data_IF_917980981252
#
_entry.id   IF_917980981252
#
_cell.length_a   1.000
_cell.length_b   1.000
_cell.length_c   1.000
_cell.angle_alpha   90.00
_cell.angle_beta   90.00
_cell.angle_gamma   90.00
#
_symmetry.space_group_name_H-M   'P 1'
#
loop_
_entity.id
_entity.type
_entity.pdbx_description
1 polymer ?
#
# COMPACT_ATOMS: atom_id res chain seq x y z
N UNK A 1 -12.88 41.08 1.98
CA UNK A 1 -13.09 39.36 2.43
C UNK A 1 -12.27 38.98 1.25
N UNK A 2 -12.18 38.95 -0.03
CA UNK A 2 -12.08 38.18 -0.87
C UNK A 2 -10.64 38.30 -1.14
N UNK A 3 -10.35 39.69 -1.53
CA UNK A 3 -8.35 40.03 -1.60
C UNK A 3 -7.90 39.93 -0.42
N UNK A 4 -8.56 39.79 1.50
CA UNK A 4 -7.70 38.85 2.08
C UNK A 4 -7.60 37.53 2.03
N UNK A 5 -8.49 36.81 1.75
CA UNK A 5 -8.27 35.19 1.56
C UNK A 5 -7.87 34.72 0.19
N UNK A 6 -7.63 35.45 -0.55
CA UNK A 6 -6.98 35.80 -1.56
C UNK A 6 -5.40 35.47 -1.39
N UNK A 7 -5.12 36.98 -1.02
CA UNK A 7 -3.56 37.28 -0.47
C UNK A 7 -3.23 36.78 0.84
N UNK A 8 -3.76 36.95 1.55
CA UNK A 8 -3.54 36.62 2.70
C UNK A 8 -3.94 35.09 3.75
N UNK A 9 -4.88 34.29 3.40
CA UNK A 9 -4.96 33.30 3.50
C UNK A 9 -6.25 33.29 4.85
N UNK A 10 -6.48 34.64 5.33
CA UNK A 10 -7.25 34.67 6.26
C UNK A 10 -8.57 35.15 6.07
N UNK A 11 -9.51 34.37 6.69
CA UNK A 11 -11.18 34.59 6.74
C UNK A 11 -11.74 34.80 7.90
N UNK A 12 -11.70 36.32 8.03
CA UNK A 12 -12.75 37.36 9.06
C UNK A 12 -14.11 37.68 8.13
N UNK A 13 -14.97 36.70 9.18
CA UNK A 13 -16.36 36.85 8.59
C UNK A 13 -16.89 36.48 9.97
N UNK A 14 -17.05 37.80 10.93
CA UNK A 14 -17.64 37.43 11.91
C UNK A 14 -19.66 37.41 12.20
N UNK A 15 -19.76 37.91 10.46
CA UNK A 15 -21.30 37.37 10.37
C UNK A 15 -21.87 36.49 9.06
N UNK A 16 -21.16 35.85 8.85
CA UNK A 16 -21.05 34.57 7.69
C UNK A 16 -21.91 35.19 6.68
N UNK A 17 -21.55 35.97 6.05
CA UNK A 17 -21.84 36.95 4.99
C UNK A 17 -21.27 36.26 3.58
N UNK A 18 -19.36 35.37 4.01
CA UNK A 18 -19.05 35.01 2.23
C UNK A 18 -19.34 33.53 2.63
N UNK A 19 -19.53 33.30 0.99
CA UNK A 19 -19.47 32.20 0.58
C UNK A 19 -18.80 30.98 0.69
N UNK A 20 -17.49 31.24 1.63
CA UNK A 20 -16.62 30.09 2.00
C UNK A 20 -16.79 30.47 3.41
N UNK A 21 -17.21 29.47 4.24
CA UNK A 21 -17.86 29.11 5.35
C UNK A 21 -16.06 27.80 5.88
N UNK A 22 -15.74 28.84 7.29
CA UNK A 22 -14.37 28.11 8.37
C UNK A 22 -15.56 27.69 9.63
N UNK A 23 -15.02 25.67 9.53
CA UNK A 23 -15.62 25.49 11.11
C UNK A 23 -14.47 25.34 11.71
N UNK A 24 -14.34 25.96 12.50
CA UNK A 24 -13.61 26.08 14.16
C UNK A 24 -13.01 25.18 14.90
N UNK A 25 -13.74 23.88 14.56
CA UNK A 25 -13.21 22.59 15.36
C UNK A 25 -12.96 21.60 14.43
N UNK A 26 -11.74 21.51 14.41
CA UNK A 26 -11.18 20.65 13.28
C UNK A 26 -9.99 20.36 13.71
N UNK A 27 -10.00 18.86 13.63
CA UNK A 27 -8.38 18.17 14.13
C UNK A 27 -6.84 18.90 13.21
N UNK A 28 -5.77 19.14 13.39
CA UNK A 28 -4.87 19.28 12.47
C UNK A 28 -4.64 18.81 11.04
N UNK A 29 -5.17 17.04 11.34
CA UNK A 29 -4.66 16.30 10.46
C UNK A 29 -6.17 16.38 9.22
N UNK A 30 -6.89 17.05 9.84
CA UNK A 30 -8.38 16.88 8.96
C UNK A 30 -8.33 18.31 8.65
N UNK A 31 -7.57 19.41 8.40
CA UNK A 31 -7.64 20.75 8.15
C UNK A 31 -8.18 20.86 6.61
N UNK A 32 -6.90 20.25 5.73
CA UNK A 32 -7.73 19.88 4.19
C UNK A 32 -9.05 19.90 3.92
N UNK A 33 -9.48 18.99 4.03
CA UNK A 33 -10.92 18.58 3.67
C UNK A 33 -12.13 18.68 4.71
N UNK A 34 -11.96 19.52 5.97
CA UNK A 34 -13.05 19.86 6.64
C UNK A 34 -13.22 21.04 7.18
N UNK A 35 -11.62 21.94 6.66
CA UNK A 35 -12.17 23.26 7.89
C UNK A 35 -12.82 24.13 6.94
N UNK A 36 -13.29 24.18 5.45
CA UNK A 36 -13.69 24.98 4.33
C UNK A 36 -14.87 24.34 3.73
N UNK A 37 -15.62 25.06 4.00
CA UNK A 37 -16.64 24.30 2.83
C UNK A 37 -17.43 25.60 1.90
N UNK A 38 -18.03 25.83 0.72
CA UNK A 38 -18.41 26.20 -0.12
C UNK A 38 -19.68 26.68 0.40
N UNK A 39 -20.81 27.24 0.27
CA UNK A 39 -22.23 27.59 1.09
C UNK A 39 -22.47 28.50 -0.70
N UNK A 40 -22.97 27.19 -1.36
CA UNK A 40 -24.17 27.39 -2.77
C UNK A 40 -24.79 28.48 -2.61
N UNK A 41 -25.89 28.31 -1.66
CA UNK A 41 -27.01 29.62 -1.71
C UNK A 41 -26.45 30.97 -1.07
N UNK A 42 -25.37 31.39 -1.01
CA UNK A 42 -24.36 32.29 -0.68
C UNK A 42 -23.91 33.03 -1.85
N UNK A 43 -23.50 32.15 -2.89
CA UNK A 43 -22.86 32.74 -4.30
C UNK A 43 -23.34 33.85 -4.96
N UNK A 44 -22.65 35.21 -5.27
CA UNK A 44 -22.72 35.79 -5.89
C UNK A 44 -23.55 35.42 -7.24
N UNK A 45 -24.57 35.90 -7.97
CA UNK A 45 -25.00 35.48 -9.52
C UNK A 45 -23.59 36.24 -10.30
N UNK A 46 -22.95 36.86 -10.56
CA UNK A 46 -21.58 37.58 -10.92
C UNK A 46 -20.36 36.68 -10.47
N UNK A 47 -20.17 36.00 -9.49
CA UNK A 47 -19.32 34.88 -9.81
C UNK A 47 -19.75 33.05 -9.90
N UNK A 48 -18.75 32.57 -11.66
CA UNK A 48 -18.84 31.69 -11.72
C UNK A 48 -18.83 30.30 -10.25
N UNK A 49 -19.18 29.05 -10.70
CA UNK A 49 -19.39 28.11 -9.49
C UNK A 49 -17.44 28.02 -10.17
N UNK A 50 -16.94 27.82 -11.20
CA UNK A 50 -15.37 27.50 -11.54
C UNK A 50 -14.60 28.51 -10.43
N UNK A 51 -14.99 29.66 -11.01
CA UNK A 51 -14.56 30.90 -10.34
C UNK A 51 -14.39 30.55 -8.80
N UNK A 52 -15.64 30.61 -8.21
CA UNK A 52 -15.70 29.97 -6.48
C UNK A 52 -14.90 28.66 -6.30
N UNK A 53 -14.63 27.94 -7.06
CA UNK A 53 -13.95 26.46 -6.62
C UNK A 53 -12.10 27.07 -6.74
N UNK A 54 -11.49 27.97 -7.45
CA UNK A 54 -10.70 28.32 -7.66
C UNK A 54 -10.05 29.16 -6.91
N UNK A 55 -11.48 30.15 -6.53
CA UNK A 55 -10.89 31.00 -5.11
C UNK A 55 -10.86 30.22 -3.78
N UNK A 56 -11.60 29.16 -3.80
CA UNK A 56 -11.47 28.35 -2.85
C UNK A 56 -10.62 27.80 -2.54
N UNK A 57 -10.13 27.29 -3.72
CA UNK A 57 -8.72 26.75 -3.60
C UNK A 57 -7.48 27.05 -3.30
N UNK A 58 -7.39 28.64 -3.97
CA UNK A 58 -5.72 29.61 -3.06
C UNK A 58 -6.26 29.57 -2.00
N UNK A 59 -7.17 30.25 -1.07
CA UNK A 59 -7.15 30.03 0.14
C UNK A 59 -6.75 29.02 0.83
N UNK A 60 -7.32 28.05 0.58
CA UNK A 60 -7.13 26.57 1.22
C UNK A 60 -5.59 26.58 1.21
N UNK A 61 -5.12 26.15 -0.16
CA UNK A 61 -3.24 26.34 -0.77
C UNK A 61 -2.70 27.20 0.72
N UNK A 62 -3.39 28.74 0.64
CA UNK A 62 -2.46 29.98 1.08
C UNK A 62 -2.38 29.79 2.60
N UNK A 63 -3.39 29.07 3.15
CA UNK A 63 -3.64 28.55 4.40
C UNK A 63 -2.94 27.32 5.02
N UNK A 64 -2.69 26.50 4.01
CA UNK A 64 -1.91 25.60 4.02
C UNK A 64 -0.43 25.63 4.61
N UNK A 65 -0.10 26.33 3.44
CA UNK A 65 1.48 26.92 3.60
C UNK A 65 1.64 27.52 5.01
N UNK A 66 0.60 28.24 5.20
CA UNK A 66 0.73 29.01 6.90
C UNK A 66 1.08 28.45 7.47
N UNK A 67 -0.49 27.39 7.51
CA UNK A 67 -0.08 26.18 8.53
C UNK A 67 1.01 25.29 9.07
N UNK A 68 1.22 25.06 7.68
CA UNK A 68 2.66 23.32 7.46
C UNK A 68 3.39 24.00 7.14
N UNK A 69 3.83 24.90 7.07
CA UNK A 69 5.22 25.63 7.39
C UNK A 69 4.90 27.39 8.65
N UNK A 70 5.75 26.66 9.51
CA UNK A 70 5.72 27.55 10.62
C UNK A 70 6.84 28.97 10.18
N UNK A 71 7.61 28.60 8.78
CA UNK A 71 8.27 29.52 8.72
C UNK A 71 7.72 30.82 8.24
N UNK A 72 8.36 32.44 8.79
CA UNK A 72 7.71 33.56 8.45
C UNK A 72 7.18 33.95 7.09
N UNK A 73 6.18 34.69 6.88
CA UNK A 73 5.39 35.19 5.79
C UNK A 73 6.81 36.14 5.34
N UNK A 74 7.98 36.14 5.28
CA UNK A 74 9.18 36.94 5.03
C UNK A 74 9.55 36.37 3.55
N UNK A 75 8.95 35.67 3.00
CA UNK A 75 9.71 35.09 1.75
C UNK A 75 8.84 35.07 0.60
N UNK A 76 7.48 35.23 0.35
CA UNK A 76 6.74 34.96 -0.41
C UNK A 76 6.54 36.52 -0.62
N UNK A 77 7.22 37.36 -1.77
CA UNK A 77 7.02 38.71 -2.28
C UNK A 77 5.22 38.72 -2.62
N UNK A 78 4.39 39.21 -1.84
CA UNK A 78 3.33 39.36 -2.18
C UNK A 78 3.07 39.97 -3.65
N UNK A 79 2.39 38.97 -4.54
CA UNK A 79 2.29 39.81 -5.85
C UNK A 79 1.62 40.98 -5.81
N UNK A 80 2.12 42.06 -6.65
CA UNK A 80 1.86 43.44 -6.72
C UNK A 80 -0.05 43.27 -6.24
N UNK A 81 -0.61 44.08 -5.35
CA UNK A 81 -1.71 44.40 -5.07
C UNK A 81 -2.74 44.71 -5.75
N UNK A 82 -2.97 44.14 -7.23
CA UNK A 82 -4.48 44.76 -8.00
C UNK A 82 -5.42 45.01 -7.20
N UNK A 83 -5.53 46.12 -7.02
CA UNK A 83 -6.81 46.57 -6.04
C UNK A 83 -7.80 46.09 -7.39
N UNK A 84 -8.67 45.42 -7.14
CA UNK A 84 -9.78 45.06 -7.99
C UNK A 84 -10.73 46.17 -7.96
N UNK A 85 -11.04 46.66 -9.04
CA UNK A 85 -11.79 48.00 -9.80
C UNK A 85 -13.39 46.94 -9.75
N UNK A 86 -14.33 47.12 -9.20
CA UNK A 86 -16.03 46.81 -9.44
C UNK A 86 -16.06 47.54 -10.68
N UNK A 87 -16.48 46.26 -11.89
CA UNK A 87 -16.78 46.44 -12.97
C UNK A 87 -16.01 46.04 -14.20
N UNK A 88 -14.80 45.08 -13.45
CA UNK A 88 -13.68 44.65 -14.12
C UNK A 88 -13.71 43.44 -14.17
N UNK A 89 -15.02 42.42 -14.61
CA UNK A 89 -15.24 40.85 -14.04
C UNK A 89 -14.24 39.83 -14.97
N UNK A 90 -13.70 40.33 -15.99
CA UNK A 90 -12.69 39.72 -16.74
C UNK A 90 -11.16 39.71 -16.45
N UNK A 91 -10.92 40.99 -15.69
CA UNK A 91 -9.54 41.14 -15.46
C UNK A 91 -9.70 40.71 -13.99
N UNK A 92 -10.11 40.51 -13.08
CA UNK A 92 -10.36 39.64 -12.01
C UNK A 92 -10.11 38.54 -12.47
N UNK A 93 -11.18 37.96 -13.11
CA UNK A 93 -10.96 36.53 -13.69
C UNK A 93 -9.11 36.43 -13.79
N UNK A 94 -9.18 36.67 -14.87
CA UNK A 94 -7.78 36.53 -15.55
C UNK A 94 -6.48 36.28 -14.02
N UNK A 95 -6.64 37.33 -13.16
CA UNK A 95 -5.87 38.24 -11.98
C UNK A 95 -5.89 36.46 -11.35
N UNK A 96 -7.13 36.21 -10.95
CA UNK A 96 -7.05 34.96 -10.03
C UNK A 96 -6.87 33.74 -10.86
N UNK A 97 -7.06 33.49 -11.77
CA UNK A 97 -6.22 32.63 -12.68
C UNK A 97 -4.90 32.27 -12.52
N UNK A 98 -3.85 33.72 -12.56
CA UNK A 98 -2.41 34.02 -12.75
C UNK A 98 -1.90 33.60 -11.41
N UNK A 99 -2.76 34.26 -10.32
CA UNK A 99 -2.50 33.81 -9.04
C UNK A 99 -2.83 32.38 -8.19
N UNK A 100 -3.58 31.86 -9.16
CA UNK A 100 -4.06 30.19 -8.54
C UNK A 100 -2.71 29.45 -9.26
N UNK A 101 -2.37 29.46 -10.33
CA UNK A 101 -1.46 29.29 -10.91
C UNK A 101 -0.06 29.22 -10.61
N UNK A 102 0.29 30.25 -9.39
CA UNK A 102 1.66 30.88 -9.48
C UNK A 102 1.23 30.42 -7.67
N UNK A 103 0.04 29.84 -7.25
CA UNK A 103 -0.13 29.43 -5.72
C UNK A 103 0.34 28.61 -5.20
N UNK A 104 -0.72 27.56 -6.90
CA UNK A 104 -0.89 25.97 -6.58
C UNK A 104 0.87 25.72 -7.14
N UNK A 105 1.80 26.15 -8.07
CA UNK A 105 2.73 26.06 -8.40
C UNK A 105 3.75 25.87 -7.22
N UNK A 106 4.01 27.28 -6.79
CA UNK A 106 4.48 27.33 -5.69
C UNK A 106 4.48 26.34 -4.14
N UNK A 107 2.99 25.95 -4.25
CA UNK A 107 2.63 24.73 -2.61
C UNK A 107 3.41 23.35 -3.75
N UNK A 108 3.20 23.11 -4.56
CA UNK A 108 3.71 22.20 -5.24
C UNK A 108 5.38 22.12 -5.08
N UNK A 109 5.77 23.24 -5.15
CA UNK A 109 7.33 23.06 -5.42
C UNK A 109 7.50 23.28 -4.01
N UNK A 110 7.26 23.69 -3.16
CA UNK A 110 7.19 23.56 -1.54
C UNK A 110 7.15 21.89 -1.28
N UNK A 111 5.98 21.41 -1.53
CA UNK A 111 5.63 19.87 -1.11
C UNK A 111 7.10 19.31 -1.46
N UNK A 112 7.64 19.02 -3.08
CA UNK A 112 8.23 18.55 -3.48
C UNK A 112 10.01 18.89 -2.86
N UNK A 113 10.24 19.97 -2.63
CA UNK A 113 11.49 20.49 -2.49
C UNK A 113 11.95 20.37 -0.79
N UNK A 114 11.16 21.21 -0.35
CA UNK A 114 11.18 21.19 1.72
C UNK A 114 10.65 19.72 1.98
N UNK A 115 9.46 19.23 1.63
CA UNK A 115 8.87 18.25 2.30
C UNK A 115 8.64 17.14 1.54
N UNK A 116 9.61 17.13 0.64
CA UNK A 116 10.69 15.87 -0.43
C UNK A 116 9.22 14.68 -0.21
N UNK A 117 8.08 15.04 -1.03
CA UNK A 117 6.73 14.45 -0.52
C UNK A 117 7.22 12.86 -2.14
N UNK A 118 7.89 13.11 -3.11
CA UNK A 118 8.05 11.88 -3.20
C UNK A 118 9.02 10.78 -3.24
N UNK A 119 9.59 11.18 -2.06
CA UNK A 119 10.96 10.35 -1.57
C UNK A 119 10.09 9.42 -0.06
N UNK A 120 9.00 10.47 0.03
CA UNK A 120 7.99 9.56 1.16
C UNK A 120 7.40 8.37 0.69
N UNK A 121 6.51 8.82 -0.72
CA UNK A 121 5.93 8.18 -1.50
C UNK A 121 6.90 7.00 -1.77
N UNK A 122 8.08 6.99 -2.51
CA UNK A 122 9.18 6.12 -2.55
C UNK A 122 9.44 4.92 -1.75
N UNK A 123 9.48 5.65 -0.34
CA UNK A 123 9.38 4.80 0.55
C UNK A 123 8.40 3.83 1.06
N UNK A 124 7.20 4.52 1.25
CA UNK A 124 5.91 3.90 1.50
C UNK A 124 5.89 2.54 0.17
N UNK A 125 6.60 2.45 -1.01
CA UNK A 125 6.74 1.67 -2.33
C UNK A 125 7.68 0.86 -1.91
N UNK A 126 8.75 0.90 -1.34
CA UNK A 126 10.22 0.92 -0.89
C UNK A 126 9.70 -0.48 0.25
N UNK A 127 9.45 0.04 1.23
CA UNK A 127 9.14 -0.80 2.57
C UNK A 127 7.78 -1.81 2.67
N UNK A 128 6.89 -0.65 2.65
CA UNK A 128 5.24 -1.04 3.04
C UNK A 128 4.61 -2.25 1.08
N UNK A 129 5.15 -1.58 0.33
CA UNK A 129 5.14 -3.06 -0.95
C UNK A 129 5.59 -3.29 -1.31
N UNK A 130 6.46 -3.72 -0.11
CA UNK A 130 8.14 -4.48 -0.51
C UNK A 130 8.45 -4.42 -1.74
N UNK A 131 9.32 -3.01 -2.15
CA UNK A 131 10.07 -3.44 -3.39
C UNK A 131 11.60 -3.25 -2.98
N UNK A 132 11.66 -2.86 -1.89
CA UNK A 132 13.33 -3.29 -0.99
C UNK A 132 13.50 -4.93 -0.97
N UNK A 133 13.46 -5.57 -1.77
CA UNK A 133 13.62 -7.11 -1.49
C UNK A 133 14.41 -7.47 -0.30
N UNK A 134 15.61 -7.20 -1.15
CA UNK A 134 17.20 -7.21 0.31
C UNK A 134 17.15 -7.11 1.87
N UNK A 135 15.89 -5.71 1.93
CA UNK A 135 15.75 -5.32 3.15
C UNK A 135 14.65 -6.20 4.05
N UNK A 136 13.42 -6.74 2.89
CA UNK A 136 12.73 -7.97 3.63
C UNK A 136 13.27 -9.37 3.93
N UNK A 137 14.03 -9.30 2.58
CA UNK A 137 15.13 -10.70 3.23
C UNK A 137 15.28 -11.19 4.26
N UNK A 138 16.38 -10.00 4.82
CA UNK A 138 17.44 -9.54 5.83
C UNK A 138 16.30 -9.76 7.24
N UNK A 139 15.30 -8.96 7.00
CA UNK A 139 13.95 -9.07 8.29
C UNK A 139 13.54 -10.55 8.07
N UNK A 140 12.94 -10.55 7.34
CA UNK A 140 12.60 -12.27 7.53
C UNK A 140 13.69 -13.56 7.66
N UNK A 141 14.96 -13.55 7.40
CA UNK A 141 15.71 -14.11 7.84
C UNK A 141 15.96 -14.40 9.75
N UNK A 142 15.82 -12.84 9.91
CA UNK A 142 16.25 -12.36 11.85
C UNK A 142 14.69 -12.87 12.28
N UNK A 143 13.29 -12.00 11.80
CA UNK A 143 12.27 -12.29 12.35
C UNK A 143 11.84 -13.64 12.34
N UNK A 144 11.92 -14.57 11.24
CA UNK A 144 11.13 -16.04 11.15
C UNK A 144 10.94 -16.78 12.01
N UNK A 145 12.38 -17.00 13.05
CA UNK A 145 12.28 -17.55 13.95
C UNK A 145 11.68 -17.42 15.32
N UNK A 146 11.21 -15.80 15.25
CA UNK A 146 11.02 -15.06 16.42
C UNK A 146 9.46 -15.39 15.98
N UNK A 147 9.03 -15.13 14.62
CA UNK A 147 7.10 -15.19 14.15
C UNK A 147 7.03 -16.61 14.17
N UNK A 148 7.28 -17.58 14.45
CA UNK A 148 6.99 -18.68 14.48
C UNK A 148 6.70 -19.19 15.88
N UNK A 149 7.26 -18.46 16.83
CA UNK A 149 6.64 -18.56 18.48
C UNK A 149 5.17 -17.84 18.46
N UNK A 150 4.62 -18.19 19.86
CA UNK A 150 3.09 -17.68 19.53
C UNK A 150 3.10 -15.70 19.80
N UNK A 151 2.12 -15.27 19.54
CA UNK A 151 2.00 -13.94 19.47
C UNK A 151 2.35 -13.05 21.06
N UNK A 152 1.78 -13.92 22.00
CA UNK A 152 2.53 -13.47 23.68
C UNK A 152 3.56 -13.04 24.08
N UNK A 153 4.76 -13.84 22.92
CA UNK A 153 6.06 -13.79 23.75
C UNK A 153 6.74 -12.67 22.59
N UNK A 154 6.08 -12.30 21.48
CA UNK A 154 6.66 -10.84 20.70
C UNK A 154 6.14 -9.58 21.41
N UNK A 155 7.47 -9.23 22.22
CA UNK A 155 7.44 -7.46 22.01
C UNK A 155 7.85 -6.57 21.59
N UNK A 156 7.38 -5.49 21.44
CA UNK A 156 7.57 -4.26 20.26
C UNK A 156 8.73 -4.02 20.57
N UNK A 157 9.23 -3.68 21.66
CA UNK A 157 10.75 -3.52 21.88
C UNK A 157 11.99 -4.27 20.99
N UNK A 158 11.77 -5.64 20.86
CA UNK A 158 12.22 -6.80 20.80
C UNK A 158 12.36 -6.27 19.30
N UNK A 159 11.61 -6.21 18.12
CA UNK A 159 11.03 -6.12 16.68
C UNK A 159 11.43 -4.63 16.52
N UNK A 160 11.70 -3.74 16.83
CA UNK A 160 12.73 -2.08 16.82
C UNK A 160 13.98 -2.54 16.61
N UNK A 161 14.27 -3.20 17.75
CA UNK A 161 15.78 -3.29 18.33
C UNK A 161 16.21 -4.57 16.60
N UNK A 162 15.35 -5.17 16.39
CA UNK A 162 15.40 -6.23 14.85
C UNK A 162 15.80 -5.33 13.93
N UNK A 163 14.78 -4.32 13.91
CA UNK A 163 14.43 -3.58 12.73
C UNK A 163 15.81 -2.48 12.66
N UNK A 164 16.05 -1.81 13.82
CA UNK A 164 17.32 -1.09 13.53
C UNK A 164 18.92 -1.79 12.98
N UNK A 165 18.56 -3.41 13.70
CA UNK A 165 19.82 -4.31 12.71
C UNK A 165 19.49 -4.81 11.43
N UNK A 166 18.23 -4.64 11.22
CA UNK A 166 17.83 -5.49 9.20
C UNK A 166 18.23 -4.02 8.92
N UNK A 167 17.79 -2.69 8.96
CA UNK A 167 18.20 -1.31 8.41
C UNK A 167 19.72 -1.57 8.39
N UNK A 168 20.55 -1.71 9.51
CA UNK A 168 22.06 -1.39 9.20
C UNK A 168 22.81 -2.28 8.17
N UNK A 169 22.27 -3.88 8.57
CA UNK A 169 22.71 -5.05 7.53
C UNK A 169 22.18 -4.66 6.38
N UNK A 170 21.43 -4.25 5.84
CA UNK A 170 20.67 -3.78 4.53
C UNK A 170 20.93 -2.70 3.39
N UNK A 171 20.46 -2.31 2.57
CA UNK A 171 21.14 -1.14 1.38
C UNK A 171 20.41 0.15 1.88
N UNK A 172 19.12 -0.51 2.65
CA UNK A 172 18.38 0.93 3.98
C UNK A 172 18.68 1.98 4.47
N UNK A 173 20.17 1.63 4.84
CA UNK A 173 21.30 2.68 5.40
C UNK A 173 21.62 3.69 4.48
N UNK A 174 21.22 3.71 3.52
CA UNK A 174 21.86 4.39 2.78
C UNK A 174 20.89 5.93 2.13
N UNK A 175 19.63 5.25 3.27
CA UNK A 175 18.49 6.15 2.65
C UNK A 175 18.53 7.44 3.79
N UNK A 176 17.87 8.51 3.53
CA UNK A 176 17.85 9.57 4.19
C UNK A 176 17.17 9.35 5.83
N UNK A 177 17.82 10.15 6.78
CA UNK A 177 17.63 9.40 8.09
C UNK A 177 15.88 9.70 8.42
N UNK A 178 15.62 10.77 8.26
CA UNK A 178 14.31 11.50 8.04
C UNK A 178 13.39 10.41 7.42
N UNK A 179 13.46 9.63 6.70
CA UNK A 179 12.84 8.24 6.41
C UNK A 179 12.66 7.12 7.29
N UNK A 180 14.24 6.95 7.46
CA UNK A 180 14.06 5.38 8.49
C UNK A 180 13.33 6.08 9.77
N UNK A 181 13.74 6.89 10.31
CA UNK A 181 13.11 7.48 11.71
C UNK A 181 11.46 7.62 11.78
N UNK A 182 10.95 7.76 10.94
CA UNK A 182 9.22 7.14 10.14
C UNK A 182 9.29 5.62 9.92
N UNK A 183 10.09 4.86 10.09
CA UNK A 183 9.65 3.34 10.32
C UNK A 183 9.81 3.11 11.75
N UNK A 184 8.19 2.62 12.07
CA UNK A 184 8.15 1.75 13.20
C UNK A 184 7.65 0.57 12.67
N UNK A 185 7.55 -0.73 13.92
CA UNK A 185 6.48 -1.61 14.05
C UNK A 185 5.68 -1.54 14.95
N UNK A 186 4.52 -1.74 13.98
CA UNK A 186 3.46 -2.22 14.88
C UNK A 186 2.64 -3.29 15.09
N UNK A 187 2.55 -3.50 16.57
CA UNK A 187 1.42 -5.20 16.93
C UNK A 187 0.01 -5.24 16.40
N UNK A 188 -0.55 -5.90 15.80
CA UNK A 188 -2.16 -6.31 15.77
C UNK A 188 -2.72 -6.31 16.82
N UNK A 189 -4.14 -6.39 17.48
CA UNK A 189 -4.27 -7.35 18.18
C UNK A 189 -4.50 -8.64 18.40
N UNK A 190 -4.08 -8.92 19.13
CA UNK A 190 -3.87 -11.10 19.20
C UNK A 190 -5.02 -11.51 19.53
N UNK A 191 -5.44 -12.24 18.71
CA UNK A 191 -6.62 -13.55 19.40
C UNK A 191 -6.15 -14.13 19.46
N UNK A 192 -6.18 -15.34 20.58
CA UNK A 192 -6.18 -16.67 21.09
C UNK A 192 -5.52 -17.40 20.28
N UNK A 193 -4.69 -17.82 20.04
CA UNK A 193 -3.38 -19.20 18.70
C UNK A 193 -2.90 -18.23 17.78
N UNK A 194 -3.05 -17.08 18.06
CA UNK A 194 -2.52 -16.57 16.34
C UNK A 194 -0.53 -16.59 16.43
N UNK A 195 -0.25 -16.84 15.31
CA UNK A 195 1.53 -16.62 15.55
C UNK A 195 2.10 -15.52 15.56
N UNK A 196 3.13 -15.24 15.38
CA UNK A 196 3.52 -14.29 15.31
C UNK A 196 3.73 -13.38 13.73
N UNK A 197 3.75 -14.10 12.64
CA UNK A 197 3.64 -14.15 11.76
C UNK A 197 2.39 -13.46 11.51
N UNK A 198 0.82 -13.46 12.38
CA UNK A 198 -0.44 -12.87 11.55
C UNK A 198 -0.45 -10.99 12.38
N UNK A 199 0.62 -11.14 13.48
CA UNK A 199 0.09 -10.07 14.22
C UNK A 199 1.18 -8.86 13.81
N UNK A 200 2.33 -9.31 13.06
CA UNK A 200 3.49 -8.35 12.84
C UNK A 200 3.26 -7.53 11.49
N UNK A 201 2.87 -6.10 11.62
CA UNK A 201 3.26 -5.33 10.54
C UNK A 201 3.85 -4.26 10.88
N UNK A 202 4.39 -3.73 9.58
CA UNK A 202 5.39 -2.56 9.28
C UNK A 202 4.16 -1.19 9.02
N UNK A 203 4.62 -0.06 10.19
CA UNK A 203 3.84 1.10 10.15
C UNK A 203 4.70 2.49 9.53
N UNK A 204 4.10 3.47 9.10
CA UNK A 204 5.08 4.14 8.58
C UNK A 204 4.65 5.60 9.03
N UNK A 205 5.08 6.05 9.66
CA UNK A 205 4.72 7.27 10.26
C UNK A 205 4.63 8.62 9.85
N UNK A 206 3.43 8.86 9.11
CA UNK A 206 3.83 10.54 8.70
C UNK A 206 3.01 11.29 9.27
N UNK A 207 3.89 12.65 9.16
CA UNK A 207 3.59 13.68 9.81
C UNK A 207 2.92 14.93 9.00
N UNK A 208 2.52 16.37 9.40
CA UNK A 208 1.81 17.08 8.91
C UNK A 208 3.58 17.62 8.47
N UNK A 209 3.22 18.09 7.14
CA UNK A 209 2.36 18.65 6.31
C UNK A 209 1.96 17.20 5.35
N UNK A 210 2.70 16.51 5.40
CA UNK A 210 2.51 15.19 4.31
C UNK A 210 1.40 14.35 4.58
N UNK A 211 0.87 13.98 5.78
CA UNK A 211 -0.19 13.39 5.99
C UNK A 211 -1.63 13.95 5.26
N UNK A 212 -2.19 15.10 4.56
CA UNK A 212 -2.65 15.69 4.35
C UNK A 212 -2.88 15.31 2.95
N UNK A 213 -2.22 14.74 2.42
CA UNK A 213 -1.68 13.74 0.85
C UNK A 213 -2.07 12.27 1.55
N UNK A 214 -1.18 11.91 2.69
CA UNK A 214 -1.58 10.54 2.59
C UNK A 214 -2.41 10.18 3.74
N UNK A 215 -3.75 10.62 3.61
CA UNK A 215 -4.70 10.25 4.76
C UNK A 215 -4.58 9.10 5.50
N UNK A 216 -5.50 9.11 6.48
CA UNK A 216 -4.91 8.34 7.33
C UNK A 216 -5.94 6.76 7.07
N UNK A 217 -7.29 7.23 6.43
CA UNK A 217 -7.60 5.83 5.47
C UNK A 217 -6.80 5.37 4.38
N UNK A 218 -5.96 6.43 3.61
CA UNK A 218 -4.86 5.81 2.57
C UNK A 218 -3.94 5.16 3.60
N UNK A 219 -3.54 4.91 4.49
CA UNK A 219 -2.60 4.47 5.43
C UNK A 219 -3.12 2.76 6.10
N UNK A 220 -4.32 2.79 6.41
CA UNK A 220 -5.11 1.54 6.33
C UNK A 220 -5.41 1.20 5.17
N UNK A 221 -5.39 1.06 3.99
CA UNK A 221 -5.41 0.93 2.54
C UNK A 221 -4.13 0.25 2.65
N UNK A 222 -3.05 0.53 2.74
CA UNK A 222 -1.70 0.59 2.34
C UNK A 222 -1.23 -1.13 3.47
N UNK A 223 -1.56 -0.75 4.63
CA UNK A 223 -1.51 -1.85 5.63
C UNK A 223 -2.36 -3.11 5.32
N UNK A 224 -3.21 -3.21 4.49
CA UNK A 224 -4.14 -4.23 4.36
C UNK A 224 -3.70 -4.68 2.81
N UNK A 225 -2.85 -4.03 2.16
CA UNK A 225 -2.56 -4.64 0.63
C UNK A 225 -0.89 -5.08 1.47
N UNK A 226 -0.24 -4.74 2.65
CA UNK A 226 0.83 -4.83 3.12
C UNK A 226 0.83 -6.26 3.76
N UNK A 227 -0.02 -6.28 4.68
CA UNK A 227 -0.87 -7.73 5.13
C UNK A 227 -1.17 -8.76 4.08
N UNK A 228 -1.44 -8.60 3.33
CA UNK A 228 -1.70 -9.33 1.97
C UNK A 228 -0.69 -9.96 1.30
N UNK A 229 0.46 -9.02 1.01
CA UNK A 229 2.02 -9.08 0.25
C UNK A 229 2.79 -10.23 1.58
N UNK A 230 2.69 -9.75 2.76
CA UNK A 230 3.72 -10.02 3.22
C UNK A 230 3.30 -11.66 3.80
N UNK A 231 1.40 -12.19 3.64
CA UNK A 231 1.42 -13.28 3.92
C UNK A 231 2.00 -14.17 2.43
N UNK A 232 1.68 -13.94 1.11
CA UNK A 232 2.58 -14.43 0.24
C UNK A 232 4.23 -14.66 0.45
N UNK A 233 4.36 -13.98 1.08
CA UNK A 233 5.96 -13.90 1.37
C UNK A 233 6.20 -14.75 2.72
N UNK A 234 5.59 -15.14 3.07
CA UNK A 234 5.57 -16.08 4.74
C UNK A 234 5.62 -17.60 3.93
N UNK A 235 4.43 -17.52 2.99
CA UNK A 235 4.63 -19.14 2.50
C UNK A 235 5.60 -19.11 1.40
N UNK A 236 6.54 -18.16 0.40
CA UNK A 236 7.41 -18.05 -0.25
C UNK A 236 8.79 -18.61 0.89
N UNK A 237 9.31 -18.17 1.95
CA UNK A 237 10.04 -18.08 2.89
C UNK A 237 9.92 -19.69 3.27
N UNK A 238 8.66 -19.94 3.53
CA UNK A 238 8.07 -21.30 4.09
C UNK A 238 8.75 -22.77 3.06
N UNK A 239 8.55 -22.36 1.85
CA UNK A 239 8.56 -23.17 0.72
C UNK A 239 10.03 -23.53 0.42
N UNK A 240 10.80 -21.99 0.45
CA UNK A 240 12.23 -21.85 0.26
C UNK A 240 13.01 -22.36 1.34
N UNK A 241 12.65 -22.55 2.50
CA UNK A 241 13.40 -23.59 3.69
C UNK A 241 12.80 -24.53 3.36
N UNK A 242 11.58 -25.19 3.12
CA UNK A 242 11.43 -26.67 2.84
C UNK A 242 12.64 -27.13 1.52
N UNK A 243 12.43 -26.79 0.67
CA UNK A 243 13.57 -26.75 -0.02
C UNK A 243 14.60 -27.02 0.23
N UNK A 244 15.35 -26.30 0.31
CA UNK A 244 16.85 -26.25 1.36
C UNK A 244 17.42 -27.75 2.32
N UNK A 245 15.68 -27.79 3.25
CA UNK A 245 16.33 -28.74 3.95
C UNK A 245 15.97 -30.14 2.75
N UNK A 246 14.60 -30.22 1.87
CA UNK A 246 14.93 -31.12 1.24
C UNK A 246 16.17 -31.93 0.54
N UNK A 247 17.19 -30.64 0.21
CA UNK A 247 18.45 -31.30 -0.34
C UNK A 247 19.18 -31.62 0.70
N UNK A 248 19.45 -31.18 1.92
CA UNK A 248 20.15 -32.06 2.82
C UNK A 248 19.90 -32.88 3.17
N UNK A 249 18.23 -33.80 2.65
CA UNK A 249 18.06 -35.01 3.10
C UNK A 249 18.31 -35.88 1.90
N UNK A 250 18.64 -35.70 1.00
CA UNK A 250 18.31 -36.66 -0.21
C UNK A 250 19.51 -37.57 -0.32
N UNK A 251 20.28 -37.73 0.63
CA UNK A 251 21.37 -38.70 1.13
C UNK A 251 20.46 -40.12 1.84
N UNK A 252 19.36 -40.02 2.48
CA UNK A 252 18.46 -40.92 2.66
C UNK A 252 17.46 -41.87 2.28
N UNK A 253 17.63 -42.95 2.42
CA UNK A 253 17.23 -44.14 1.42
C UNK A 253 15.43 -44.04 1.19
N UNK A 254 14.95 -43.11 1.28
CA UNK A 254 13.41 -42.85 1.14
C UNK A 254 13.56 -41.89 -0.54
N UNK A 255 14.03 -42.52 -0.91
CA UNK A 255 13.42 -41.58 -2.38
C UNK A 255 12.74 -41.77 -3.37
N UNK A 256 11.89 -42.88 -3.73
CA UNK A 256 10.69 -42.10 -4.31
C UNK A 256 9.52 -41.16 -3.44
N UNK A 257 9.19 -41.00 -1.82
CA UNK A 257 8.42 -39.96 -1.62
C UNK A 257 8.83 -39.22 -1.26
N UNK A 258 10.44 -38.81 -1.38
CA UNK A 258 10.94 -37.69 -1.08
C UNK A 258 10.74 -37.43 -2.88
N UNK A 259 11.08 -37.76 -3.54
CA UNK A 259 10.61 -36.98 -5.16
C UNK A 259 9.04 -36.55 -5.37
N UNK A 260 8.37 -37.40 -5.01
CA UNK A 260 6.53 -37.15 -4.65
C UNK A 260 6.54 -35.92 -4.00
N UNK A 261 7.01 -35.58 -2.91
CA UNK A 261 7.07 -34.27 -2.24
C UNK A 261 7.69 -33.22 -2.75
N UNK A 262 8.72 -33.46 -3.75
CA UNK A 262 9.40 -32.71 -4.24
C UNK A 262 8.59 -32.06 -5.08
N UNK A 263 7.77 -33.36 -6.08
CA UNK A 263 6.99 -32.86 -7.15
C UNK A 263 5.59 -31.50 -6.85
N UNK A 264 4.88 -31.92 -5.48
CA UNK A 264 4.25 -30.90 -4.97
C UNK A 264 4.32 -29.57 -4.47
N UNK A 265 5.85 -29.80 -3.86
CA UNK A 265 6.80 -28.70 -3.59
C UNK A 265 6.82 -27.58 -4.63
N UNK A 266 7.77 -28.26 -5.68
CA UNK A 266 7.25 -27.76 -7.50
C UNK A 266 6.40 -26.97 -7.96
N UNK A 267 4.88 -27.66 -7.75
CA UNK A 267 3.79 -26.82 -7.75
C UNK A 267 3.69 -25.70 -7.36
N UNK A 268 3.31 -26.00 -5.78
CA UNK A 268 3.31 -25.08 -4.78
C UNK A 268 4.33 -24.06 -5.12
N UNK A 269 5.48 -24.06 -5.26
CA UNK A 269 6.52 -22.69 -5.70
C UNK A 269 6.04 -22.21 -7.28
N UNK A 270 5.88 -22.99 -8.10
CA UNK A 270 5.52 -22.20 -9.44
C UNK A 270 4.39 -21.03 -8.81
N UNK A 271 3.13 -21.85 -8.17
CA UNK A 271 1.73 -21.17 -8.36
C UNK A 271 2.54 -19.74 -7.39
N UNK A 272 2.99 -19.98 -6.34
CA UNK A 272 3.42 -18.34 -5.74
C UNK A 272 4.05 -17.58 -6.47
N UNK A 273 5.38 -18.20 -6.86
CA UNK A 273 6.24 -16.97 -8.00
C UNK A 273 5.17 -16.68 -9.24
N UNK A 274 4.22 -17.38 -9.67
CA UNK A 274 3.39 -16.68 -10.89
C UNK A 274 2.41 -15.80 -10.14
N UNK A 275 1.51 -16.09 -9.05
CA UNK A 275 0.88 -14.72 -8.23
C UNK A 275 1.69 -13.75 -7.96
N UNK A 276 2.96 -14.00 -7.30
CA UNK A 276 4.07 -12.70 -6.85
C UNK A 276 4.16 -12.11 -8.21
N UNK A 277 4.28 -12.56 -9.25
CA UNK A 277 5.12 -11.59 -10.53
C UNK A 277 3.58 -11.01 -11.04
N UNK A 278 2.62 -11.39 -11.00
CA UNK A 278 1.09 -10.75 -11.37
C UNK A 278 1.31 -9.89 -10.30
N UNK A 279 1.33 -9.57 -9.18
CA UNK A 279 1.31 -8.96 -7.54
C UNK A 279 2.01 -7.71 -7.79
N UNK A 280 3.36 -8.10 -8.27
CA UNK A 280 4.67 -7.23 -8.10
C UNK A 280 4.58 -6.20 -9.46
N UNK A 281 4.50 -7.16 -10.27
CA UNK A 281 5.40 -5.85 -11.97
C UNK A 281 3.73 -5.81 -12.85
N UNK A 282 2.80 -6.45 -12.79
CA UNK A 282 1.46 -6.35 -13.46
C UNK A 282 0.34 -4.90 -12.26
N UNK A 283 0.63 -5.23 -11.33
CA UNK A 283 -0.45 -4.38 -10.52
C UNK A 283 0.32 -3.21 -9.63
N UNK A 284 1.65 -3.59 -9.13
CA UNK A 284 1.99 -2.50 -8.41
C UNK A 284 2.94 -1.76 -9.15
N UNK A 285 3.57 -2.21 -10.08
CA UNK A 285 4.84 -1.45 -11.03
C UNK A 285 4.13 -0.40 -12.01
N UNK A 286 3.06 -1.11 -12.61
CA UNK A 286 2.17 -0.72 -13.69
C UNK A 286 0.82 0.66 -13.22
N UNK A 287 0.55 0.21 -11.63
CA UNK A 287 0.17 1.54 -11.19
C UNK A 287 0.64 2.68 -10.78
N UNK A 288 2.16 2.03 -10.06
CA UNK A 288 3.05 3.26 -9.45
C UNK A 288 3.68 4.00 -11.06
N UNK A 289 3.83 3.15 -12.16
CA UNK A 289 4.30 4.09 -13.10
C UNK A 289 3.59 5.29 -13.56
N UNK A 290 1.80 4.59 -13.42
CA UNK A 290 0.94 5.85 -14.05
C UNK A 290 0.93 6.92 -12.41
N UNK A 291 0.97 6.59 -11.46
CA UNK A 291 0.78 7.85 -10.16
C UNK A 291 2.14 8.38 -10.57
N UNK A 292 3.39 7.99 -10.66
CA UNK A 292 4.90 8.74 -10.75
C UNK A 292 4.31 9.60 -12.60
N UNK A 293 3.94 9.78 -13.60
CA UNK A 293 3.38 9.93 -14.21
C UNK A 293 2.58 11.41 -13.99
N UNK A 294 1.63 10.69 -13.11
CA UNK A 294 0.44 11.92 -12.89
C UNK A 294 0.99 13.09 -12.20
N UNK A 295 1.45 12.68 -11.08
CA UNK A 295 2.41 13.46 -10.28
C UNK A 295 3.47 14.77 -11.21
N UNK A 296 4.23 13.91 -12.23
CA UNK A 296 5.34 14.70 -12.36
C UNK A 296 4.34 15.61 -13.59
N UNK A 297 3.40 15.24 -14.41
CA UNK A 297 2.81 15.92 -15.53
C UNK A 297 1.73 16.26 -15.27
N UNK A 298 0.58 16.00 -14.99
CA UNK A 298 -0.56 16.34 -14.96
C UNK A 298 -1.07 17.13 -13.87
N UNK A 299 -0.28 16.70 -12.60
CA UNK A 299 -0.85 17.80 -11.33
C UNK A 299 -0.50 18.96 -11.15
N UNK A 300 -1.38 19.98 -11.32
CA UNK A 300 -1.13 21.66 -10.73
C UNK A 300 -1.64 21.74 -9.58
N UNK A 301 -2.27 21.39 -8.84
CA UNK A 301 -2.75 21.45 -7.47
C UNK A 301 -3.00 20.10 -6.65
N UNK A 302 -2.88 20.53 -5.01
CA UNK A 302 -2.43 19.43 -4.31
C UNK A 302 -4.07 18.62 -4.35
N UNK A 303 -5.17 19.08 -4.65
CA UNK A 303 -6.68 18.39 -4.73
C UNK A 303 -6.44 17.40 -5.51
N UNK A 304 -5.69 17.17 -6.90
CA UNK A 304 -5.26 16.60 -8.03
C UNK A 304 -4.14 15.35 -7.64
N UNK A 305 -3.76 15.81 -6.62
CA UNK A 305 -2.54 14.54 -6.41
C UNK A 305 -3.05 13.82 -5.00
N UNK A 306 -4.15 14.39 -4.29
CA UNK A 306 -4.61 13.29 -3.42
C UNK A 306 -5.48 12.67 -4.47
N UNK A 307 -6.83 13.02 -5.73
CA UNK A 307 -7.34 11.66 -6.65
C UNK A 307 -6.32 10.91 -6.99
N UNK A 308 -5.69 11.40 -7.80
CA UNK A 308 -4.44 10.40 -8.32
C UNK A 308 -3.86 9.37 -7.63
N UNK A 309 -3.97 9.86 -6.35
CA UNK A 309 -3.46 8.59 -5.33
C UNK A 309 -4.33 7.64 -4.63
N UNK A 310 -5.40 8.49 -4.12
CA UNK A 310 -6.32 7.67 -4.06
C UNK A 310 -7.11 6.42 -4.87
N UNK A 311 -6.91 6.93 -6.55
CA UNK A 311 -7.10 6.05 -7.90
C UNK A 311 -6.02 5.14 -7.97
N UNK A 312 -4.57 5.69 -7.53
CA UNK A 312 -3.26 4.46 -7.57
C UNK A 312 -3.41 3.10 -6.28
N UNK A 313 -4.51 3.61 -5.07
CA UNK A 313 -4.86 2.93 -3.60
C UNK A 313 -5.71 2.34 -4.47
N UNK A 314 -6.65 2.62 -4.87
CA UNK A 314 -8.37 1.59 -5.57
C UNK A 314 -7.86 0.79 -6.72
N UNK A 315 -6.93 1.17 -7.62
CA UNK A 315 -6.23 0.19 -8.54
C UNK A 315 -5.46 -1.14 -8.02
N UNK A 316 -4.69 -0.67 -7.11
CA UNK A 316 -4.17 -1.63 -6.68
C UNK A 316 -4.86 -2.86 -5.68
N UNK A 317 -5.77 -2.05 -4.78
CA UNK A 317 -7.07 -2.91 -3.71
C UNK A 317 -7.78 -3.51 -5.06
N UNK A 318 -8.26 -3.03 -5.73
CA UNK A 318 -9.27 -4.04 -6.95
C UNK A 318 -8.46 -5.24 -7.07
N UNK A 319 -7.41 -4.86 -7.92
CA UNK A 319 -6.34 -5.68 -8.99
C UNK A 319 -5.62 -6.71 -7.96
N UNK A 320 -5.32 -6.28 -6.67
CA UNK A 320 -4.99 -6.75 -5.66
C UNK A 320 -5.86 -8.19 -5.24
N UNK A 321 -7.29 -8.32 -5.41
CA UNK A 321 -7.94 -8.70 -4.61
C UNK A 321 -8.34 -8.44 -3.08
N UNK A 322 -8.60 -7.23 -3.29
CA UNK A 322 -8.85 -7.22 -1.93
C UNK A 322 -10.01 -5.95 -1.53
N UNK A 323 -10.84 -5.44 -2.89
CA UNK A 323 -11.71 -4.43 -2.99
C UNK A 323 -12.94 -5.12 -3.62
N UNK A 324 -13.84 -6.07 -3.65
CA UNK A 324 -14.81 -6.00 -4.05
C UNK A 324 -15.43 -7.71 -3.72
N UNK A 325 -17.15 -7.70 -3.84
CA UNK A 325 -17.81 -8.73 -3.34
C UNK A 325 -17.38 -10.21 -3.89
N UNK A 326 -17.13 -10.43 -5.40
CA UNK A 326 -16.85 -11.21 -6.05
C UNK A 326 -14.82 -11.89 -5.92
N UNK A 327 -13.96 -10.45 -5.38
CA UNK A 327 -12.79 -10.68 -5.04
C UNK A 327 -12.42 -10.99 -3.89
N UNK A 328 -13.66 -11.04 -2.84
CA UNK A 328 -13.69 -11.32 -1.53
C UNK A 328 -13.63 -13.51 -2.13
N UNK A 329 -14.45 -13.44 -2.42
CA UNK A 329 -14.60 -15.34 -2.82
C UNK A 329 -12.97 -15.52 -3.22
N UNK A 330 -12.57 -14.81 -3.94
CA UNK A 330 -10.97 -14.92 -4.82
C UNK A 330 -10.04 -15.06 -3.49
N UNK A 331 -10.03 -14.07 -2.58
CA UNK A 331 -9.14 -13.75 -1.30
C UNK A 331 -9.26 -15.05 -0.43
N UNK A 332 -10.65 -15.46 -0.51
CA UNK A 332 -11.00 -16.47 0.62
C UNK A 332 -10.24 -17.70 0.17
N UNK A 333 -10.57 -17.83 -1.23
CA UNK A 333 -10.02 -19.20 -2.06
C UNK A 333 -7.93 -18.98 -1.90
N UNK A 334 -7.82 -18.00 -1.95
CA UNK A 334 -6.34 -17.93 -2.00
C UNK A 334 -5.84 -18.37 -0.59
N UNK A 335 -6.81 -17.46 0.68
CA UNK A 335 -6.22 -17.66 1.87
C UNK A 335 -6.22 -19.05 1.98
N UNK A 336 -7.46 -20.21 1.70
CA UNK A 336 -7.60 -21.45 1.56
C UNK A 336 -6.08 -22.51 0.92
N UNK A 337 -5.83 -21.67 -0.04
CA UNK A 337 -4.81 -22.43 -0.89
C UNK A 337 -3.48 -22.13 -0.11
N UNK A 338 -3.15 -21.19 0.76
CA UNK A 338 -1.92 -20.24 1.39
C UNK A 338 -1.92 -21.27 2.68
N UNK A 339 -2.97 -21.35 3.48
CA UNK A 339 -2.96 -22.20 4.56
C UNK A 339 -3.15 -23.52 3.92
N UNK A 340 -3.65 -24.49 3.12
CA UNK A 340 -2.89 -25.38 2.30
C UNK A 340 -1.24 -25.81 2.32
N UNK A 341 -0.57 -24.84 1.76
CA UNK A 341 0.57 -24.94 1.70
C UNK A 341 1.33 -24.75 3.11
N UNK A 342 1.09 -23.85 4.03
CA UNK A 342 1.27 -23.76 5.60
C UNK A 342 1.48 -25.55 5.88
N UNK A 343 0.22 -25.98 5.97
CA UNK A 343 -0.22 -27.37 6.39
C UNK A 343 0.38 -28.05 6.08
N UNK A 344 0.60 -28.13 4.63
CA UNK A 344 1.57 -28.82 4.12
C UNK A 344 2.95 -29.01 4.29
N UNK A 345 4.11 -27.76 4.66
CA UNK A 345 5.09 -27.55 5.46
C UNK A 345 4.95 -28.96 6.95
N UNK A 346 3.98 -28.40 7.55
CA UNK A 346 3.72 -29.44 8.55
C UNK A 346 4.06 -30.78 8.59
N UNK A 347 3.26 -31.35 7.84
CA UNK A 347 3.36 -32.37 6.97
C UNK A 347 4.47 -33.16 6.46
N UNK A 348 5.08 -32.02 5.81
CA UNK A 348 6.76 -32.12 5.15
C UNK A 348 7.18 -32.60 6.45
N UNK A 349 7.68 -31.56 7.20
CA UNK A 349 8.95 -31.78 8.77
C UNK A 349 8.28 -33.21 9.77
N UNK A 350 7.06 -33.70 10.07
CA UNK A 350 6.34 -35.22 10.24
C UNK A 350 7.22 -35.97 9.38
N UNK A 351 7.30 -36.19 7.84
CA UNK A 351 7.92 -36.88 7.25
C UNK A 351 9.67 -37.43 7.16
N UNK A 352 10.04 -35.85 7.50
CA UNK A 352 11.71 -35.73 7.57
C UNK A 352 12.32 -36.35 8.77
N UNK A 353 11.00 -36.06 10.25
CA UNK A 353 11.38 -36.60 11.21
C UNK A 353 11.20 -38.16 11.95
N UNK A 354 10.09 -38.75 11.13
CA UNK A 354 9.40 -39.89 11.65
C UNK A 354 10.50 -41.44 10.54
N UNK A 355 10.80 -42.55 11.35
CA UNK A 355 11.97 -43.76 11.41
C UNK A 355 10.68 -44.89 11.30
N UNK A 356 10.03 -44.75 11.89
CA UNK A 356 9.00 -45.74 11.76
C UNK A 356 7.93 -45.98 10.78
N UNK A 357 7.78 -47.30 10.10
CA UNK A 357 7.21 -47.90 9.22
C UNK A 357 5.75 -47.44 9.02
N UNK A 358 4.96 -47.82 9.98
CA UNK A 358 3.44 -47.66 10.33
C UNK A 358 3.14 -46.14 10.27
N UNK A 359 3.22 -45.60 10.78
CA UNK A 359 3.24 -43.83 11.12
C UNK A 359 4.10 -42.71 9.66
N UNK A 360 5.18 -43.73 8.62
CA UNK A 360 4.97 -43.17 7.60
C UNK A 360 4.20 -43.50 6.38
N UNK A 361 3.25 -44.63 6.40
CA UNK A 361 2.15 -44.57 5.70
C UNK A 361 1.20 -43.87 5.83
N UNK A 362 0.50 -43.45 6.64
CA UNK A 362 -0.37 -42.52 7.43
C UNK A 362 -0.52 -41.34 6.98
N UNK A 363 1.50 -40.58 7.13
CA UNK A 363 1.75 -39.43 6.68
C UNK A 363 1.94 -39.46 4.99
N UNK A 364 2.00 -40.54 4.24
CA UNK A 364 2.23 -40.67 2.39
C UNK A 364 0.40 -40.65 2.75
N UNK A 365 0.03 -40.71 3.24
CA UNK A 365 -1.38 -40.79 2.57
C UNK A 365 -2.19 -39.44 2.82
N UNK A 366 -1.59 -39.08 3.80
CA UNK A 366 -1.88 -37.22 3.97
C UNK A 366 -1.50 -36.48 3.58
N UNK A 367 0.01 -36.66 3.04
CA UNK A 367 0.63 -35.86 1.80
C UNK A 367 -0.07 -36.23 0.51
N UNK A 368 -0.44 -37.05 0.13
CA UNK A 368 -1.16 -36.91 -1.11
C UNK A 368 -2.64 -36.67 -1.21
N UNK A 369 -3.60 -36.64 0.31
CA UNK A 369 -4.16 -36.07 0.62
C UNK A 369 -4.66 -33.96 0.05
N UNK A 370 -3.13 -33.67 0.53
CA UNK A 370 -3.11 -32.53 0.62
C UNK A 370 -2.79 -31.83 -0.82
N UNK A 371 -1.78 -32.61 -1.29
CA UNK A 371 -1.69 -32.50 -2.86
C UNK A 371 -2.51 -32.44 -3.78
N UNK A 372 -3.68 -33.38 -3.35
CA UNK A 372 -4.80 -33.29 -4.26
C UNK A 372 -5.80 -32.52 -4.02
N UNK A 373 -5.81 -32.11 -3.01
CA UNK A 373 -6.63 -30.41 -2.16
C UNK A 373 -6.30 -29.57 -3.06
N UNK A 374 -5.08 -29.33 -2.63
CA UNK A 374 -3.99 -28.00 -3.37
C UNK A 374 -4.67 -28.14 -4.85
N UNK A 375 -4.28 -29.70 -5.38
CA UNK A 375 -4.98 -29.45 -7.11
C UNK A 375 -6.43 -28.92 -7.36
N UNK A 376 -7.08 -29.47 -6.82
CA UNK A 376 -8.78 -29.38 -6.91
C UNK A 376 -8.89 -28.01 -6.83
N UNK A 377 -8.02 -27.18 -4.87
CA UNK A 377 -8.15 -25.67 -5.26
C UNK A 377 -7.65 -24.87 -6.17
N UNK A 378 -6.25 -24.69 -6.69
CA UNK A 378 -6.12 -24.33 -7.47
C UNK A 378 -7.04 -24.66 -8.91
N UNK A 379 -7.46 -25.48 -9.40
CA UNK A 379 -8.30 -25.61 -10.22
C UNK A 379 -10.05 -24.65 -10.08
N UNK A 380 -10.66 -24.60 -9.06
CA UNK A 380 -11.44 -23.56 -8.64
C UNK A 380 -11.16 -22.45 -8.70
N UNK A 381 -9.61 -22.10 -8.16
CA UNK A 381 -9.46 -20.36 -8.31
C UNK A 381 -9.49 -20.68 -9.62
N UNK A 382 -8.44 -21.09 -10.47
CA UNK A 382 -8.95 -20.73 -12.08
C UNK A 382 -10.08 -20.84 -12.65
N UNK A 383 -11.21 -21.76 -12.62
CA UNK A 383 -12.20 -21.74 -12.79
C UNK A 383 -12.99 -20.33 -12.86
N UNK A 384 -12.96 -19.46 -11.48
CA UNK A 384 -13.42 -18.56 -10.81
C UNK A 384 -12.91 -17.38 -11.63
N UNK A 385 -11.32 -17.74 -12.08
CA UNK A 385 -10.85 -16.40 -12.48
C UNK A 385 -11.11 -16.42 -13.99
N UNK A 386 -11.26 -17.50 -14.94
CA UNK A 386 -11.94 -17.32 -16.18
C UNK A 386 -13.25 -16.97 -16.34
N UNK A 387 -14.00 -16.44 -15.44
CA UNK A 387 -15.16 -15.87 -15.51
C UNK A 387 -15.21 -14.40 -15.19
N UNK A 388 -13.71 -13.87 -14.72
CA UNK A 388 -13.46 -12.74 -14.64
C UNK A 388 -13.70 -12.08 -16.49
N UNK A 389 -13.84 -10.67 -16.26
CA UNK A 389 -13.83 -10.19 -17.92
C UNK A 389 -12.56 -9.57 -18.16
N UNK A 390 -12.08 -8.95 -16.86
CA UNK A 390 -10.12 -8.21 -16.77
C UNK A 390 -9.24 -9.17 -17.78
N UNK A 391 -8.66 -8.03 -18.86
CA UNK A 391 -7.56 -8.62 -19.52
C UNK A 391 -6.32 -8.85 -18.37
N UNK A 392 -6.18 -8.27 -17.59
CA UNK A 392 -4.90 -8.64 -16.41
C UNK A 392 -4.98 -9.86 -15.81
N UNK A 393 -7.16 -10.14 -15.36
CA UNK A 393 -6.76 -10.95 -14.46
C UNK A 393 -6.73 -12.55 -15.76
N UNK A 394 -6.99 -12.48 -16.88
CA UNK A 394 -7.45 -13.44 -17.69
C UNK A 394 -5.44 -14.09 -18.27
N UNK A 395 -4.60 -12.76 -18.25
CA UNK A 395 -2.97 -12.68 -18.45
C UNK A 395 -2.59 -13.66 -17.50
N UNK A 396 -3.53 -13.39 -16.11
CA UNK A 396 -2.57 -14.01 -14.55
C UNK A 396 -3.18 -15.79 -15.05
N UNK A 397 -4.85 -15.87 -15.64
CA UNK A 397 -5.15 -17.48 -15.53
C UNK A 397 -3.94 -17.95 -16.49
N UNK A 398 -3.87 -17.72 -17.87
CA UNK A 398 -3.11 -18.22 -18.64
C UNK A 398 -1.54 -17.98 -18.34
N UNK A 399 -1.48 -17.38 -17.53
CA UNK A 399 0.53 -17.51 -16.65
C UNK A 399 0.40 -18.85 -15.67
N UNK A 400 -0.51 -18.98 -14.93
CA UNK A 400 -0.79 -19.90 -13.86
C UNK A 400 -0.83 -21.41 -14.70
N UNK A 401 -1.74 -21.43 -15.57
CA UNK A 401 -1.96 -22.38 -16.54
C UNK A 401 -1.32 -22.40 -18.08
N UNK A 402 0.06 -22.31 -17.92
CA UNK A 402 0.81 -22.56 -19.22
C UNK A 402 1.04 -23.66 -19.18
N UNK A 403 0.88 -24.27 -20.80
CA UNK A 403 0.64 -25.21 -21.10
C UNK A 403 -0.22 -26.15 -20.82
N UNK A 404 -1.52 -25.93 -20.21
CA UNK A 404 -2.26 -26.76 -19.81
C UNK A 404 -2.12 -27.61 -18.92
N UNK A 405 -1.04 -27.45 -17.68
CA UNK A 405 -0.58 -28.14 -17.00
C UNK A 405 -1.90 -28.77 -16.10
N UNK A 406 -2.18 -27.96 -15.53
CA UNK A 406 -3.62 -28.51 -14.39
C UNK A 406 -4.41 -28.92 -15.02
N UNK A 407 -4.57 -28.67 -16.55
CA UNK A 407 -5.86 -29.25 -17.22
C UNK A 407 -5.70 -30.96 -17.89
N UNK A 408 -4.31 -30.81 -18.63
CA UNK A 408 -3.80 -31.83 -18.41
C UNK A 408 -3.67 -33.52 -17.59
N UNK A 409 -3.80 -33.01 -16.19
CA UNK A 409 -3.64 -33.43 -15.04
C UNK A 409 -4.81 -34.60 -14.59
N UNK A 410 -6.23 -33.71 -15.44
CA UNK A 410 -7.50 -34.24 -15.53
C UNK A 410 -7.88 -35.31 -16.49
N UNK A 411 -6.93 -35.34 -17.26
CA UNK A 411 -7.38 -36.77 -18.94
C UNK A 411 -6.65 -37.63 -18.72
#
# INVERSE_FOLDING_TARGET
>A
MLQRWVYEGELDDPYGEFFVACVASVPEEMLWQNKYSIRENMLPSFISEELAQKIFSIGKSLNFIRYSCHDSMDQYETPKREIFKYGEIQAVERAIDAIYLDTSKSLLDLLKTKYKLMDHLKALKRYLLLGQGDFIQYLMDILGVKLNQPADTLFRHNLTGVLETTIRSSNAQYEKPEILSRLDVRLLEIENGDLGWDVFTLDYHVDAPINTVINPDAMLCYLRIFNFLWRIKRVEYTLSASWKQWKVCQETGLSRDLHQSQMTIQKMIHFIYQLQHYVLFEVLECSWEKLENAIEKDCIDLDSIIESHNKYLDEITEKGFLSGIKEKVLAERLSELLDCILNYKVVLDHLYEQNDSEQLTETRRHHQEIGNTFTAQVLQFLDILKSYHDEDLRSLSTRLDYNNFYFSLIQ
#
